data_IF_815178188715
#
_entry.id   IF_815178188715
#
_cell.length_a   1.000
_cell.length_b   1.000
_cell.length_c   1.000
_cell.angle_alpha   90.00
_cell.angle_beta   90.00
_cell.angle_gamma   90.00
#
_symmetry.space_group_name_H-M   'P 1'
#
loop_
_entity.id
_entity.type
_entity.pdbx_description
1 polymer ?
#
# COMPACT_ATOMS: atom_id res chain seq x y z
N UNK A 1 -1.16 13.70 5.49
CA UNK A 1 -1.26 15.34 4.75
C UNK A 1 -2.10 14.64 3.25
N UNK A 2 -1.44 13.29 3.11
CA UNK A 2 -1.48 12.81 1.72
C UNK A 2 -3.29 12.19 1.43
N UNK A 3 -3.24 11.98 2.58
CA UNK A 3 -4.61 10.73 2.98
C UNK A 3 -5.56 10.96 3.60
N UNK A 4 -5.72 11.80 4.45
CA UNK A 4 -6.80 12.30 5.58
C UNK A 4 -7.71 12.60 4.51
N UNK A 5 -9.13 12.41 4.93
CA UNK A 5 -10.37 13.04 4.12
C UNK A 5 -9.95 14.42 4.38
N UNK A 6 -9.51 15.02 5.89
CA UNK A 6 -9.40 16.65 5.72
C UNK A 6 -7.88 17.30 4.87
N UNK A 7 -7.44 16.16 4.39
CA UNK A 7 -6.07 16.95 3.84
C UNK A 7 -6.97 17.93 2.59
N UNK A 8 -6.16 18.88 2.69
CA UNK A 8 -6.01 19.25 1.01
C UNK A 8 -6.16 18.83 -0.52
N UNK A 9 -4.85 17.59 -0.06
CA UNK A 9 -4.85 16.88 -1.42
C UNK A 9 -6.06 15.84 -1.65
N UNK A 10 -6.81 15.35 -0.85
CA UNK A 10 -8.20 14.59 -0.99
C UNK A 10 -9.05 15.69 -1.38
N UNK A 11 -9.67 16.82 -0.39
CA UNK A 11 -10.04 17.99 -0.70
C UNK A 11 -10.12 18.06 -2.56
N UNK A 12 -8.88 18.50 -3.57
CA UNK A 12 -8.60 18.28 -4.38
C UNK A 12 -8.92 17.12 -5.35
N UNK A 13 -8.81 16.40 -4.98
CA UNK A 13 -9.63 14.75 -5.60
C UNK A 13 -11.34 14.99 -5.85
N UNK A 14 -11.73 15.82 -4.93
CA UNK A 14 -13.74 15.37 -4.76
C UNK A 14 -13.76 16.62 -5.63
N UNK A 15 -13.12 17.34 -5.42
CA UNK A 15 -13.58 18.92 -6.50
C UNK A 15 -13.15 18.28 -7.73
N UNK A 16 -12.22 17.57 -8.25
CA UNK A 16 -12.01 17.13 -9.59
C UNK A 16 -13.02 16.08 -9.90
N UNK A 17 -13.40 15.34 -8.94
CA UNK A 17 -14.46 14.49 -9.34
C UNK A 17 -15.62 15.18 -9.56
N UNK A 18 -16.04 16.57 -9.18
CA UNK A 18 -17.17 17.30 -9.31
C UNK A 18 -17.14 18.05 -10.72
N UNK A 19 -16.10 18.41 -11.07
CA UNK A 19 -15.46 19.09 -12.41
C UNK A 19 -15.43 18.60 -13.48
N UNK A 20 -14.95 17.25 -12.99
CA UNK A 20 -13.99 16.76 -14.91
C UNK A 20 -14.51 15.14 -14.79
N UNK A 21 -15.10 14.38 -13.12
CA UNK A 21 -15.37 13.27 -13.67
C UNK A 21 -14.03 12.16 -13.39
N UNK A 22 -14.05 11.16 -13.78
CA UNK A 22 -13.47 10.05 -13.19
C UNK A 22 -11.97 10.30 -13.87
N UNK A 23 -11.29 11.23 -14.99
CA UNK A 23 -10.53 11.11 -15.41
C UNK A 23 -9.53 12.48 -14.33
N UNK A 24 -10.40 13.47 -13.94
CA UNK A 24 -9.38 13.97 -13.52
C UNK A 24 -9.37 13.88 -11.79
N UNK A 25 -10.21 13.42 -11.22
CA UNK A 25 -10.11 12.02 -10.07
C UNK A 25 -9.18 11.54 -10.30
N UNK A 26 -8.61 10.78 -11.35
CA UNK A 26 -7.24 9.71 -11.27
C UNK A 26 -6.20 10.82 -11.38
N UNK A 27 -6.19 11.90 -12.22
CA UNK A 27 -4.82 12.63 -12.36
C UNK A 27 -4.52 13.28 -11.05
N UNK A 28 -6.26 13.82 -10.16
CA UNK A 28 -5.39 14.40 -9.10
C UNK A 28 -5.22 13.58 -7.80
N UNK A 29 -5.17 11.94 -7.98
CA UNK A 29 -4.82 10.96 -6.66
C UNK A 29 -3.31 10.56 -7.26
N UNK A 30 -3.22 10.81 -8.61
CA UNK A 30 -2.04 10.27 -8.84
C UNK A 30 -0.77 11.71 -8.60
N UNK A 31 -1.41 12.74 -8.72
CA UNK A 31 -0.64 13.75 -8.16
C UNK A 31 -0.32 14.02 -6.81
N UNK A 32 -1.53 13.72 -5.66
CA UNK A 32 -0.96 13.18 -4.37
C UNK A 32 -0.04 12.17 -4.33
N UNK A 33 -0.38 11.26 -5.15
CA UNK A 33 1.06 10.35 -4.80
C UNK A 33 2.26 10.11 -5.45
N UNK A 34 2.62 11.46 -6.63
CA UNK A 34 4.09 11.91 -6.58
C UNK A 34 4.41 12.80 -5.32
N UNK A 35 3.88 13.81 -5.19
CA UNK A 35 4.43 14.55 -4.28
C UNK A 35 4.08 13.70 -2.10
N UNK A 36 3.87 12.85 -2.53
CA UNK A 36 4.06 11.84 -1.30
C UNK A 36 5.79 11.18 -1.68
N UNK A 37 6.17 10.66 -2.08
CA UNK A 37 6.90 9.77 -2.85
C UNK A 37 7.76 11.22 -2.70
N UNK A 38 7.96 12.19 -3.18
CA UNK A 38 9.22 13.22 -3.18
C UNK A 38 9.31 13.76 -1.97
N UNK A 39 8.52 13.78 -0.52
CA UNK A 39 8.18 14.28 1.19
C UNK A 39 9.15 13.84 1.49
N UNK A 40 8.13 12.14 1.44
CA UNK A 40 9.00 11.26 1.90
C UNK A 40 10.36 10.72 1.86
N UNK A 41 10.38 10.73 0.51
CA UNK A 41 11.58 10.43 0.12
C UNK A 41 13.19 11.08 0.70
N UNK A 42 12.86 12.25 0.68
CA UNK A 42 13.81 13.83 1.12
C UNK A 42 13.55 13.41 2.65
N UNK A 43 12.37 13.28 3.35
CA UNK A 43 12.53 12.97 4.97
C UNK A 43 13.40 11.85 5.34
N UNK A 44 13.81 10.66 4.43
CA UNK A 44 14.58 9.57 4.56
C UNK A 44 15.61 10.08 4.47
N UNK A 45 15.78 10.65 3.06
CA UNK A 45 17.29 11.25 3.21
C UNK A 45 17.79 12.16 3.86
N UNK A 46 17.02 13.05 4.96
CA UNK A 46 17.75 13.96 5.75
C UNK A 46 18.29 13.17 6.75
N UNK A 47 16.61 12.04 7.32
CA UNK A 47 17.30 10.97 8.81
C UNK A 47 18.61 10.29 8.48
N UNK A 48 19.17 9.95 7.08
CA UNK A 48 19.80 9.09 6.69
C UNK A 48 21.36 9.60 6.79
N UNK A 49 21.42 10.94 6.39
CA UNK A 49 22.15 12.23 6.67
C UNK A 49 23.08 12.34 7.61
N UNK A 50 21.61 12.45 8.69
CA UNK A 50 21.69 12.78 10.41
C UNK A 50 22.21 11.97 11.04
N UNK A 51 21.85 10.71 10.19
CA UNK A 51 23.06 9.00 11.02
C UNK A 51 24.26 9.32 10.53
N UNK A 52 24.22 9.65 9.07
CA UNK A 52 25.78 9.91 8.34
C UNK A 52 26.98 10.73 9.75
N UNK A 53 26.19 11.93 9.68
CA UNK A 53 26.69 12.69 10.36
C UNK A 53 26.98 12.61 11.70
N UNK A 54 26.48 11.82 12.43
CA UNK A 54 26.55 11.34 13.68
C UNK A 54 27.35 10.04 13.47
N UNK A 55 27.37 9.86 12.25
CA UNK A 55 28.95 8.32 12.87
C UNK A 55 29.90 8.85 12.38
N UNK A 56 30.20 10.25 12.11
CA UNK A 56 31.46 10.73 11.99
C UNK A 56 31.83 11.18 13.04
N UNK A 57 31.19 11.41 14.46
CA UNK A 57 31.51 12.26 15.47
C UNK A 57 32.21 10.76 16.41
N UNK A 58 32.34 10.22 16.29
CA UNK A 58 33.04 8.82 17.00
C UNK A 58 32.90 7.60 16.54
N UNK A 59 31.91 7.15 16.21
CA UNK A 59 31.79 5.88 15.71
C UNK A 59 32.49 5.35 14.69
N UNK A 60 33.40 6.36 13.64
CA UNK A 60 34.42 5.77 12.75
C UNK A 60 35.43 5.30 13.49
N UNK A 61 36.32 5.64 14.30
CA UNK A 61 36.93 5.45 15.59
C UNK A 61 37.07 4.27 15.95
N UNK A 62 35.44 3.16 15.86
CA UNK A 62 35.42 2.23 16.94
C UNK A 62 34.96 1.14 15.63
N UNK A 63 34.31 1.43 14.52
CA UNK A 63 33.48 0.73 13.46
C UNK A 63 34.66 0.49 12.47
N UNK A 64 35.61 1.89 11.89
CA UNK A 64 35.93 2.11 10.85
C UNK A 64 35.05 2.22 9.87
N UNK A 65 35.21 1.06 8.65
CA UNK A 65 34.40 2.01 7.47
C UNK A 65 33.00 1.59 7.63
N UNK A 66 32.73 0.30 8.63
CA UNK A 66 31.43 0.55 8.71
C UNK A 66 30.28 1.26 9.53
N UNK A 67 31.27 2.24 10.10
CA UNK A 67 30.43 2.74 10.72
C UNK A 67 29.08 3.88 10.64
N UNK A 68 28.90 4.23 9.32
CA UNK A 68 28.05 4.49 8.52
C UNK A 68 26.54 3.71 7.84
N UNK A 69 27.11 2.81 7.75
CA UNK A 69 26.40 1.37 7.65
C UNK A 69 25.71 0.88 8.78
N UNK A 70 26.19 0.87 10.05
CA UNK A 70 25.80 1.02 11.18
C UNK A 70 24.92 1.58 11.45
N UNK A 71 25.58 3.13 11.21
CA UNK A 71 24.20 4.45 11.53
C UNK A 71 22.82 3.98 10.90
N UNK A 72 23.09 3.65 9.36
CA UNK A 72 21.62 3.47 8.13
C UNK A 72 20.79 2.28 9.37
N UNK A 73 21.56 1.23 9.80
CA UNK A 73 20.86 0.20 10.43
C UNK A 73 20.31 0.40 11.72
N UNK A 74 20.79 1.39 12.34
CA UNK A 74 20.06 1.83 13.47
C UNK A 74 18.74 2.81 13.33
N UNK A 75 19.07 3.90 12.11
CA UNK A 75 17.85 4.43 11.46
C UNK A 75 16.80 3.51 11.23
N UNK A 76 16.41 2.33 10.59
CA UNK A 76 15.94 1.17 10.52
C UNK A 76 15.55 0.64 11.59
N UNK A 77 16.41 0.72 12.63
CA UNK A 77 15.82 -0.27 13.88
C UNK A 77 14.73 0.91 14.88
N UNK A 78 15.53 2.61 14.45
CA UNK A 78 14.47 3.45 15.22
C UNK A 78 12.94 3.35 14.52
N UNK A 79 12.60 3.15 13.51
CA UNK A 79 11.41 3.25 12.47
C UNK A 79 10.47 1.76 13.22
N UNK A 80 11.51 1.16 13.77
CA UNK A 80 10.37 -0.47 14.57
C UNK A 80 10.53 -0.09 16.05
N UNK A 81 10.93 0.53 16.88
CA UNK A 81 10.84 0.94 17.87
C UNK A 81 9.50 0.98 18.33
N UNK A 82 8.51 1.46 17.63
CA UNK A 82 6.97 1.86 17.60
C UNK A 82 6.21 1.08 16.68
N UNK A 83 7.21 -0.56 16.56
CA UNK A 83 6.51 -1.62 15.78
C UNK A 83 5.54 -2.08 16.18
N UNK A 84 4.93 -2.29 17.75
CA UNK A 84 3.05 -3.19 18.52
C UNK A 84 2.47 -1.53 17.54
N UNK A 85 2.64 -0.50 18.29
CA UNK A 85 1.88 0.70 17.79
C UNK A 85 1.74 0.54 16.49
N UNK A 86 2.99 0.73 15.56
CA UNK A 86 2.70 0.79 13.79
C UNK A 86 1.89 -0.29 13.39
N UNK A 87 1.76 -1.51 14.13
CA UNK A 87 0.90 -3.02 13.39
C UNK A 87 -0.78 -2.71 13.92
N UNK A 88 -0.27 -2.05 15.21
CA UNK A 88 -2.13 -1.47 15.59
C UNK A 88 -2.49 -0.57 15.23
N UNK A 89 -2.40 0.46 14.59
CA UNK A 89 -3.01 1.76 13.76
C UNK A 89 -3.06 1.16 12.23
N UNK A 90 -2.41 -0.12 11.62
CA UNK A 90 -2.56 -0.57 10.34
C UNK A 90 -3.80 -1.84 10.56
N UNK A 91 -3.67 -2.14 11.79
CA UNK A 91 -4.68 -3.34 11.65
C UNK A 91 -6.24 -2.76 11.85
N UNK A 92 -5.74 -1.62 12.89
CA UNK A 92 -7.24 -0.34 13.19
C UNK A 92 -7.99 -0.66 11.78
N UNK A 93 -7.46 -0.27 10.88
CA UNK A 93 -8.02 0.27 9.35
C UNK A 93 -9.18 -1.00 9.00
N UNK A 94 -8.25 -2.76 8.94
CA UNK A 94 -9.12 -3.94 8.44
C UNK A 94 -10.47 -3.87 9.60
N UNK A 95 -10.00 -3.29 10.63
CA UNK A 95 -11.27 -4.10 11.63
C UNK A 95 -12.38 -3.58 11.33
N UNK A 96 -12.22 -2.23 11.40
CA UNK A 96 -13.24 -0.98 11.19
C UNK A 96 -14.27 -1.02 9.86
N UNK A 97 -13.45 -1.78 8.79
CA UNK A 97 -13.65 -2.01 7.68
C UNK A 97 -14.79 -3.01 7.05
N UNK A 98 -14.39 -4.39 8.32
CA UNK A 98 -15.15 -5.46 8.45
C UNK A 98 -16.53 -5.34 9.57
N UNK A 99 -16.12 -3.94 10.70
CA UNK A 99 -17.04 -3.87 11.49
C UNK A 99 -18.67 -2.90 10.64
N UNK A 100 -18.07 -2.54 9.89
CA UNK A 100 -18.85 -1.39 9.10
C UNK A 100 -19.48 -2.35 8.00
N UNK A 101 -18.86 -3.24 7.30
CA UNK A 101 -19.34 -4.66 6.72
C UNK A 101 -20.61 -5.26 7.17
N UNK A 102 -20.30 -5.94 8.69
CA UNK A 102 -21.10 -6.83 9.14
C UNK A 102 -22.30 -5.75 9.45
N UNK A 103 -22.21 -4.73 9.60
CA UNK A 103 -23.49 -4.03 10.13
C UNK A 103 -24.09 -3.68 8.67
N UNK A 104 -23.73 -3.33 7.55
CA UNK A 104 -24.30 -2.91 6.21
C UNK A 104 -24.94 -5.05 5.91
N UNK A 105 -24.30 -5.82 5.90
CA UNK A 105 -24.64 -7.18 5.24
C UNK A 105 -25.91 -7.02 6.32
N UNK A 106 -25.71 -7.41 7.73
CA UNK A 106 -26.84 -7.58 8.52
C UNK A 106 -28.17 -7.29 7.99
N UNK A 107 -28.20 -6.08 7.67
CA UNK A 107 -29.37 -5.45 7.43
C UNK A 107 -30.31 -5.36 8.32
N UNK A 108 -29.64 -5.32 9.78
CA UNK A 108 -30.27 -5.11 11.03
C UNK A 108 -31.56 -3.89 11.32
N UNK A 109 -31.38 -3.17 10.84
CA UNK A 109 -32.31 -1.99 10.67
C UNK A 109 -33.59 -2.15 9.75
N UNK A 110 -33.32 -3.34 8.66
CA UNK A 110 -34.54 -3.54 8.13
C UNK A 110 -35.25 -4.55 9.00
N UNK A 111 -34.94 -4.92 9.75
CA UNK A 111 -35.81 -5.71 10.27
C UNK A 111 -36.71 -5.42 11.81
N UNK A 112 -38.37 -6.03 11.41
CA UNK A 112 -39.57 -5.17 12.31
C UNK A 112 -39.09 -5.60 13.70
N UNK A 113 -39.14 -4.19 14.60
CA UNK A 113 -39.02 -4.55 15.83
C UNK A 113 -38.08 -5.09 16.84
N UNK A 114 -36.44 -4.43 15.98
CA UNK A 114 -35.43 -5.00 16.41
C UNK A 114 -35.39 -4.22 17.74
N UNK A 115 -35.78 -2.58 17.80
CA UNK A 115 -35.19 -2.04 18.60
C UNK A 115 -35.82 -2.36 19.76
N UNK A 116 -37.25 -2.29 20.04
CA UNK A 116 -37.58 -3.26 21.09
C UNK A 116 -37.06 -4.50 21.88
N UNK A 117 -36.67 -5.19 20.68
CA UNK A 117 -35.88 -6.36 21.15
C UNK A 117 -34.66 -6.64 21.89
N UNK A 118 -33.96 -5.49 21.14
CA UNK A 118 -32.45 -5.16 21.33
C UNK A 118 -32.60 -4.71 23.18
N UNK A 119 -33.45 -3.35 23.22
CA UNK A 119 -33.72 -2.86 24.41
C UNK A 119 -34.10 -3.62 25.74
N UNK A 120 -34.81 -5.01 25.08
CA UNK A 120 -35.60 -6.01 25.98
C UNK A 120 -34.41 -6.91 26.13
N UNK A 121 -33.06 -6.85 25.45
CA UNK A 121 -32.41 -8.25 25.79
C UNK A 121 -31.38 -7.58 26.30
N UNK A 122 -30.84 -5.82 26.15
CA UNK A 122 -30.06 -5.76 26.17
C UNK A 122 -29.96 -4.53 27.25
N UNK A 123 -30.99 -3.94 27.18
CA UNK A 123 -31.43 -2.61 28.29
C UNK A 123 -30.78 -1.54 27.90
N UNK A 124 -30.85 -1.61 26.80
CA UNK A 124 -30.30 0.04 26.11
C UNK A 124 -30.93 0.10 24.34
N UNK A 125 -31.86 1.81 24.57
CA UNK A 125 -32.36 1.48 22.57
C UNK A 125 -30.77 2.19 21.64
N UNK A 126 -31.24 0.92 20.80
CA UNK A 126 -30.46 1.13 19.71
C UNK A 126 -30.27 2.05 19.09
N UNK A 127 -29.38 3.26 19.02
CA UNK A 127 -29.43 4.47 17.50
C UNK A 127 -28.72 3.86 16.55
N UNK A 128 -29.18 3.29 15.54
CA UNK A 128 -28.94 3.09 14.20
C UNK A 128 -28.18 3.62 13.57
N UNK A 129 -28.65 5.40 13.54
CA UNK A 129 -27.90 6.34 12.69
C UNK A 129 -26.58 6.76 13.09
N UNK A 130 -26.40 7.08 14.43
CA UNK A 130 -25.30 7.35 15.10
C UNK A 130 -24.19 6.18 14.52
N UNK A 131 -24.62 5.13 15.17
CA UNK A 131 -23.90 3.68 14.86
C UNK A 131 -23.08 4.25 13.93
N UNK A 132 -24.12 3.71 12.80
CA UNK A 132 -23.67 3.99 11.21
C UNK A 132 -22.47 4.91 11.11
N UNK A 133 -22.84 6.16 11.05
CA UNK A 133 -22.05 7.22 11.08
C UNK A 133 -20.55 7.30 11.99
N UNK A 134 -20.60 6.33 13.34
CA UNK A 134 -19.30 6.23 13.56
C UNK A 134 -18.79 4.52 13.18
N UNK A 135 -19.35 4.13 12.60
CA UNK A 135 -18.61 3.25 11.30
C UNK A 135 -17.90 3.25 10.06
N UNK A 136 -18.93 4.29 9.79
CA UNK A 136 -18.18 4.82 8.35
C UNK A 136 -17.13 5.84 8.90
N UNK A 137 -17.27 6.82 9.50
CA UNK A 137 -16.29 7.79 10.67
C UNK A 137 -14.66 7.03 10.86
N UNK A 138 -15.25 5.94 11.08
CA UNK A 138 -13.97 5.42 11.52
C UNK A 138 -13.29 4.52 10.61
N UNK A 139 -13.99 3.97 9.86
CA UNK A 139 -13.52 3.25 8.78
C UNK A 139 -12.77 4.88 7.96
N UNK A 140 -12.60 5.62 7.85
CA UNK A 140 -11.95 6.73 6.99
C UNK A 140 -10.97 7.22 7.80
N UNK A 141 -10.94 7.11 8.92
CA UNK A 141 -10.21 7.07 10.28
C UNK A 141 -8.77 5.73 9.80
N UNK A 142 -9.57 5.09 9.88
CA UNK A 142 -8.61 3.43 9.78
C UNK A 142 -8.24 3.35 8.15
N UNK A 143 -8.23 3.96 7.46
CA UNK A 143 -7.49 4.46 6.18
C UNK A 143 -6.44 5.17 6.18
N UNK A 144 -6.66 6.33 6.80
CA UNK A 144 -5.60 7.04 7.07
C UNK A 144 -4.55 6.83 8.02
N UNK A 145 -4.92 5.79 8.89
CA UNK A 145 -3.84 4.94 9.48
C UNK A 145 -3.12 4.51 9.14
N UNK A 146 -4.09 3.30 8.16
CA UNK A 146 -3.22 2.45 7.86
C UNK A 146 -2.33 3.03 6.31
N UNK A 147 -2.99 4.09 5.87
CA UNK A 147 -1.86 4.49 5.15
C UNK A 147 -0.41 5.37 5.73
N UNK A 148 -0.80 6.03 6.94
CA UNK A 148 0.90 6.54 7.97
C UNK A 148 1.36 5.37 8.52
N UNK A 149 1.07 4.09 9.13
CA UNK A 149 1.94 2.85 8.94
C UNK A 149 2.73 2.28 7.58
N UNK A 150 2.13 2.36 6.62
CA UNK A 150 2.86 1.94 5.40
C UNK A 150 4.12 2.36 5.23
N UNK A 151 3.99 3.52 5.20
CA UNK A 151 5.49 4.62 4.72
C UNK A 151 6.71 4.03 6.13
N UNK A 152 6.38 3.57 7.29
CA UNK A 152 7.42 3.18 7.99
C UNK A 152 7.90 1.89 7.63
N UNK A 153 7.00 0.96 7.42
CA UNK A 153 7.24 -0.23 7.12
C UNK A 153 8.13 -0.40 5.80
N UNK A 154 7.93 0.30 4.86
CA UNK A 154 8.27 0.39 3.53
C UNK A 154 10.00 0.99 3.54
N UNK A 155 10.04 2.18 4.87
CA UNK A 155 11.57 2.85 5.39
C UNK A 155 11.71 2.03 5.95
N UNK A 156 11.53 0.96 6.94
CA UNK A 156 12.28 0.34 7.51
C UNK A 156 12.88 -1.24 6.86
N UNK A 157 12.06 -1.59 5.38
CA UNK A 157 12.03 -2.66 4.94
C UNK A 157 13.51 -2.09 3.56
N UNK A 158 13.24 -0.81 3.41
CA UNK A 158 14.34 -0.64 2.40
C UNK A 158 15.94 0.11 3.00
N UNK A 159 15.56 0.95 3.86
CA UNK A 159 16.71 1.21 5.07
C UNK A 159 17.21 -0.13 5.42
N UNK A 160 16.84 -0.85 5.84
CA UNK A 160 17.17 -2.27 6.78
C UNK A 160 17.72 -3.24 5.02
N UNK A 161 16.95 -3.06 4.19
CA UNK A 161 17.63 -3.58 2.88
C UNK A 161 19.27 -3.38 2.23
N UNK A 162 19.36 -1.62 2.43
CA UNK A 162 20.68 -1.19 2.13
C UNK A 162 21.64 -1.61 3.20
N UNK A 163 20.83 -1.70 4.61
CA UNK A 163 22.22 -2.10 5.54
C UNK A 163 23.00 -3.55 5.28
N UNK A 164 21.98 -4.54 4.61
CA UNK A 164 22.05 -5.75 3.87
C UNK A 164 23.38 -5.67 2.32
N UNK A 165 22.72 -4.86 1.88
CA UNK A 165 23.71 -4.38 0.48
C UNK A 165 24.42 -4.24 1.22
N UNK A 166 24.85 -3.29 1.56
CA UNK A 166 26.01 -2.57 2.38
C UNK A 166 27.10 -3.70 2.74
N UNK A 167 26.69 -4.65 3.43
CA UNK A 167 27.32 -5.51 4.59
C UNK A 167 27.98 -6.69 3.15
N UNK A 168 27.00 -7.14 2.34
CA UNK A 168 27.49 -7.78 0.98
C UNK A 168 27.91 -7.04 0.12
N UNK A 169 28.36 -5.86 -0.04
CA UNK A 169 29.29 -5.18 -0.84
C UNK A 169 31.22 -5.67 -0.04
N UNK A 170 30.97 -4.99 0.92
CA UNK A 170 32.05 -4.87 2.21
C UNK A 170 32.60 -6.59 2.00
N UNK A 171 32.08 -7.66 2.28
CA UNK A 171 32.31 -8.55 1.95
C UNK A 171 32.84 -9.31 0.73
N UNK A 172 32.21 -8.44 -0.19
CA UNK A 172 32.64 -9.62 -1.55
C UNK A 172 33.87 -8.25 -2.15
N UNK A 173 34.10 -7.20 -1.97
CA UNK A 173 35.22 -6.28 -1.69
C UNK A 173 36.37 -7.17 -1.29
N UNK A 174 36.31 -7.89 0.25
CA UNK A 174 37.55 -8.19 0.88
C UNK A 174 37.99 -9.31 0.74
N UNK A 175 37.26 -10.18 -0.59
CA UNK A 175 37.29 -10.93 -1.48
C UNK A 175 38.11 -10.68 -2.64
N UNK A 176 38.24 -9.47 -3.16
CA UNK A 176 38.84 -8.77 -3.98
C UNK A 176 37.57 -9.56 -5.32
N UNK A 177 37.00 -9.81 -5.39
CA UNK A 177 35.18 -10.03 -6.05
C UNK A 177 34.81 -8.54 -6.68
N UNK A 178 34.63 -7.59 -5.87
CA UNK A 178 33.67 -6.43 -6.25
C UNK A 178 34.68 -5.50 -6.20
N UNK A 179 34.57 -4.43 -7.91
CA UNK A 179 35.22 -2.76 -7.84
C UNK A 179 33.66 -2.31 -8.47
N UNK A 180 33.28 -1.62 -7.82
CA UNK A 180 32.02 -0.70 -8.13
C UNK A 180 32.55 0.67 -7.99
N UNK A 181 32.22 1.15 -9.32
CA UNK A 181 32.37 2.06 -10.40
C UNK A 181 31.01 2.09 -11.38
N UNK A 182 30.31 3.69 -11.42
CA UNK A 182 29.64 4.11 -12.05
C UNK A 182 30.14 4.34 -13.20
N UNK A 183 31.33 4.40 -13.93
CA UNK A 183 32.15 3.79 -15.34
C UNK A 183 31.33 2.75 -15.42
N UNK A 184 31.68 1.59 -14.96
CA UNK A 184 31.59 0.13 -15.55
C UNK A 184 30.32 0.19 -16.00
N UNK A 185 30.13 -0.91 -16.79
CA UNK A 185 29.06 -0.94 -18.17
C UNK A 185 28.36 -2.11 -17.02
N UNK A 186 28.93 -2.94 -16.49
CA UNK A 186 28.13 -4.17 -15.52
C UNK A 186 26.99 -3.28 -14.37
N UNK A 187 27.49 -2.05 -13.59
CA UNK A 187 26.91 -1.03 -13.16
C UNK A 187 26.09 -0.26 -13.26
N UNK A 188 26.00 0.30 -14.55
CA UNK A 188 25.17 1.15 -15.00
C UNK A 188 23.88 -0.20 -15.59
N UNK A 189 23.79 -1.27 -16.39
CA UNK A 189 23.09 -2.62 -16.72
C UNK A 189 22.78 -2.59 -15.39
N UNK A 190 23.09 -3.02 -14.02
CA UNK A 190 22.56 -3.48 -13.00
C UNK A 190 21.31 -2.33 -12.23
N UNK A 191 21.90 -1.29 -12.40
CA UNK A 191 20.57 0.28 -12.09
C UNK A 191 19.83 0.34 -12.93
N UNK A 192 19.48 -0.19 -14.37
CA UNK A 192 18.58 -0.09 -14.99
C UNK A 192 17.41 -1.69 -14.80
N UNK A 193 18.27 -2.74 -15.37
CA UNK A 193 17.76 -3.62 -14.34
C UNK A 193 16.77 -3.34 -13.27
N UNK A 194 17.32 -3.06 -12.23
CA UNK A 194 16.54 -3.24 -10.79
C UNK A 194 15.32 -1.81 -10.92
N UNK A 195 15.47 -1.25 -11.47
CA UNK A 195 14.38 -0.35 -11.95
C UNK A 195 13.50 -1.25 -12.61
N UNK A 196 13.68 -1.95 -13.86
CA UNK A 196 12.86 -2.64 -14.67
C UNK A 196 12.13 -3.20 -14.08
N UNK A 197 12.53 -4.00 -13.05
CA UNK A 197 12.07 -4.90 -12.37
C UNK A 197 11.13 -4.83 -10.89
N UNK A 198 10.92 -3.55 -10.80
CA UNK A 198 10.52 -2.73 -9.83
C UNK A 198 9.15 -1.99 -10.74
N UNK A 199 8.80 -1.80 -12.57
CA UNK A 199 8.02 -1.72 -12.66
C UNK A 199 7.44 -3.17 -13.19
N UNK A 200 8.06 -3.62 -13.81
CA UNK A 200 7.32 -5.24 -13.94
C UNK A 200 6.85 -5.66 -12.90
N UNK A 201 7.05 -5.89 -11.62
CA UNK A 201 6.23 -6.43 -10.64
C UNK A 201 4.98 -5.71 -10.39
N UNK A 202 5.55 -4.51 -10.46
CA UNK A 202 4.04 -3.36 -10.31
C UNK A 202 3.25 -3.50 -11.57
N UNK A 203 3.69 -3.60 -12.58
CA UNK A 203 2.37 -4.07 -14.09
C UNK A 203 2.12 -5.64 -13.56
N UNK A 204 2.91 -6.89 -13.00
CA UNK A 204 2.32 -8.29 -13.12
C UNK A 204 1.47 -8.33 -12.00
N UNK A 205 1.83 -7.50 -10.67
CA UNK A 205 0.89 -7.46 -9.34
C UNK A 205 -0.60 -6.67 -10.15
N UNK A 206 -0.55 -5.80 -10.70
CA UNK A 206 -1.67 -5.29 -11.30
C UNK A 206 -2.76 -6.22 -12.44
N UNK A 207 -1.78 -6.68 -13.15
CA UNK A 207 -2.43 -7.57 -14.00
C UNK A 207 -3.20 -8.70 -13.45
N UNK A 208 -2.29 -9.23 -12.62
CA UNK A 208 -3.25 -10.46 -12.00
C UNK A 208 -4.74 -9.87 -10.88
N UNK A 209 -4.44 -9.24 -10.39
CA UNK A 209 -5.57 -8.76 -10.05
C UNK A 209 -6.75 -8.00 -10.86
N UNK A 210 -6.68 -7.30 -11.57
CA UNK A 210 -7.44 -6.83 -12.86
C UNK A 210 -7.89 -8.27 -13.79
N UNK A 211 -7.07 -9.08 -13.77
CA UNK A 211 -7.89 -10.86 -14.01
C UNK A 211 -8.44 -11.00 -13.40
N UNK A 212 -7.81 -11.35 -12.13
CA UNK A 212 -9.09 -11.66 -10.88
C UNK A 212 -10.55 -10.90 -10.52
N UNK A 213 -10.16 -9.68 -10.84
CA UNK A 213 -11.82 -8.79 -11.09
C UNK A 213 -12.67 -9.02 -12.23
N UNK A 214 -11.50 -9.05 -13.49
CA UNK A 214 -12.58 -9.30 -14.59
C UNK A 214 -13.26 -10.46 -14.40
N UNK A 215 -13.39 -11.83 -13.91
CA UNK A 215 -13.41 -12.87 -13.99
C UNK A 215 -15.06 -13.10 -12.69
N UNK A 216 -14.17 -12.32 -11.59
CA UNK A 216 -15.55 -12.58 -10.90
C UNK A 216 -16.87 -11.62 -11.49
N UNK A 217 -16.70 -10.44 -11.72
CA UNK A 217 -17.38 -9.76 -12.96
C UNK A 217 -18.13 -10.30 -13.56
N UNK A 218 -17.41 -10.78 -14.87
CA UNK A 218 -18.13 -11.73 -15.65
C UNK A 218 -18.84 -12.72 -14.82
N UNK A 219 -18.32 -13.42 -13.92
CA UNK A 219 -19.32 -14.17 -13.11
C UNK A 219 -20.70 -13.61 -12.97
N UNK A 220 -20.85 -12.88 -12.14
CA UNK A 220 -21.61 -11.75 -10.96
C UNK A 220 -22.80 -11.65 -12.05
N UNK A 221 -22.16 -11.03 -12.99
CA UNK A 221 -23.18 -10.47 -14.67
C UNK A 221 -23.76 -11.76 -15.45
N UNK A 222 -23.60 -13.01 -15.89
CA UNK A 222 -24.10 -14.08 -15.75
C UNK A 222 -25.18 -14.62 -15.04
N UNK A 223 -24.67 -14.86 -13.55
CA UNK A 223 -25.11 -15.99 -12.84
C UNK A 223 -26.45 -14.93 -11.24
N UNK A 224 -26.10 -13.72 -11.42
CA UNK A 224 -26.63 -12.90 -10.08
C UNK A 224 -27.70 -12.68 -11.28
N UNK A 225 -28.96 -12.86 -10.42
CA UNK A 225 -30.24 -12.24 -10.52
C UNK A 225 -29.79 -10.54 -9.10
N UNK A 226 -30.16 -9.46 -10.38
CA UNK A 226 -29.60 -8.10 -9.84
C UNK A 226 -31.21 -7.89 -8.78
N UNK A 227 -32.30 -8.45 -9.09
CA UNK A 227 -33.36 -7.50 -8.60
C UNK A 227 -33.39 -8.00 -7.25
N UNK A 228 -32.69 -9.72 -6.88
CA UNK A 228 -32.57 -10.05 -5.27
C UNK A 228 -32.00 -8.81 -4.55
N UNK A 229 -32.31 -8.44 -3.44
CA UNK A 229 -31.84 -8.16 -1.88
C UNK A 229 -30.54 -8.90 -1.36
N UNK A 230 -30.94 -10.27 -1.59
CA UNK A 230 -29.72 -11.04 -0.78
C UNK A 230 -29.42 -11.92 -1.65
N UNK A 231 -27.53 -12.16 -1.96
CA UNK A 231 -26.90 -12.80 -2.54
C UNK A 231 -26.86 -14.27 -1.89
N UNK A 232 -27.39 -15.58 -2.73
CA UNK A 232 -27.40 -16.56 -2.83
C UNK A 232 -25.64 -17.09 -2.07
N UNK A 233 -25.76 -17.55 -0.78
CA UNK A 233 -24.49 -17.98 -0.44
C UNK A 233 -23.47 -18.85 -0.79
N UNK A 234 -24.39 -19.67 -2.26
CA UNK A 234 -23.17 -20.26 -2.94
C UNK A 234 -22.74 -19.53 -3.75
N UNK A 235 -23.63 -18.07 -4.61
CA UNK A 235 -23.34 -17.56 -5.57
C UNK A 235 -22.01 -16.64 -4.61
N UNK A 236 -22.04 -16.52 -3.44
CA UNK A 236 -20.76 -15.34 -2.55
C UNK A 236 -19.79 -16.45 -3.13
N UNK A 237 -19.73 -17.67 -2.58
CA UNK A 237 -18.63 -19.09 -2.27
C UNK A 237 -18.09 -19.04 -3.87
N UNK A 238 -18.59 -18.97 -4.90
CA UNK A 238 -18.37 -18.97 -5.99
C UNK A 238 -17.35 -17.71 -6.52
N UNK A 239 -17.68 -16.69 -6.35
CA UNK A 239 -17.15 -15.74 -6.15
C UNK A 239 -15.33 -15.54 -5.55
N UNK A 240 -15.93 -15.84 -4.47
CA UNK A 240 -14.52 -16.03 -3.36
C UNK A 240 -13.89 -17.04 -4.27
N UNK A 241 -13.99 -18.11 -4.51
CA UNK A 241 -13.19 -19.12 -5.17
C UNK A 241 -12.67 -18.74 -6.52
N UNK A 242 -13.48 -17.67 -7.48
CA UNK A 242 -12.88 -16.87 -8.56
C UNK A 242 -11.78 -16.26 -8.03
N UNK A 243 -11.94 -15.21 -7.39
CA UNK A 243 -10.76 -14.55 -6.34
C UNK A 243 -9.66 -15.34 -5.82
N UNK A 244 -9.55 -15.95 -5.12
CA UNK A 244 -8.76 -16.74 -4.44
C UNK A 244 -7.74 -17.59 -5.53
N UNK A 245 -8.62 -18.60 -6.17
CA UNK A 245 -7.60 -19.00 -7.82
C UNK A 245 -6.90 -18.04 -8.35
N UNK A 246 -7.13 -16.71 -8.54
CA UNK A 246 -6.29 -16.28 -9.95
C UNK A 246 -5.10 -15.21 -8.69
N UNK A 247 -5.67 -14.75 -7.50
CA UNK A 247 -4.69 -14.35 -6.20
C UNK A 247 -3.55 -15.30 -6.31
N UNK A 248 -4.24 -16.65 -6.11
CA UNK A 248 -2.78 -17.69 -5.46
C UNK A 248 -1.81 -17.52 -7.10
N UNK A 249 -2.38 -17.37 -7.81
CA UNK A 249 -2.00 -18.13 -9.17
C UNK A 249 -1.05 -17.23 -9.42
N UNK A 250 -0.90 -15.33 -9.29
CA UNK A 250 -0.79 -14.65 -9.59
C UNK A 250 0.65 -14.55 -8.92
N UNK A 251 0.21 -14.50 -7.27
CA UNK A 251 1.46 -14.84 -6.43
C UNK A 251 2.51 -15.38 -6.49
N UNK A 252 1.91 -16.69 -7.12
CA UNK A 252 3.01 -17.72 -7.31
C UNK A 252 4.04 -17.45 -8.61
N UNK A 253 3.15 -17.36 -10.15
CA UNK A 253 3.99 -16.38 -10.71
C UNK A 253 5.11 -15.30 -10.65
N UNK A 254 4.80 -14.26 -9.82
CA UNK A 254 5.98 -13.33 -9.82
C UNK A 254 6.74 -13.70 -8.74
N UNK A 255 5.93 -14.62 -7.53
CA UNK A 255 7.66 -14.71 -6.73
C UNK A 255 8.29 -15.86 -7.49
N UNK A 256 7.75 -16.75 -8.35
CA UNK A 256 9.22 -17.82 -9.36
C UNK A 256 9.71 -16.97 -10.01
N UNK A 257 9.14 -15.97 -10.97
CA UNK A 257 10.04 -15.11 -11.71
C UNK A 257 10.67 -13.37 -11.18
N UNK A 258 10.66 -13.38 -9.63
CA UNK A 258 11.20 -12.79 -9.03
C UNK A 258 12.68 -13.54 -8.49
N UNK A 259 12.26 -14.62 -7.85
CA UNK A 259 13.76 -15.08 -7.08
C UNK A 259 14.10 -16.07 -8.70
N UNK A 260 13.72 -16.55 -9.72
CA UNK A 260 14.60 -16.65 -10.71
C UNK A 260 15.55 -15.51 -11.54
N UNK A 261 14.91 -14.04 -11.41
CA UNK A 261 15.57 -13.28 -11.95
C UNK A 261 16.55 -12.80 -11.15
N UNK A 262 16.80 -12.76 -9.77
CA UNK A 262 17.44 -12.29 -8.76
C UNK A 262 18.66 -13.34 -8.71
N UNK A 263 18.07 -14.69 -8.72
CA UNK A 263 19.53 -16.30 -8.97
C UNK A 263 20.08 -15.81 -10.19
N UNK A 264 19.88 -15.70 -11.01
CA UNK A 264 19.94 -15.69 -12.47
C UNK A 264 21.00 -14.32 -12.88
N UNK A 265 20.69 -13.37 -12.19
CA UNK A 265 21.66 -12.08 -11.67
C UNK A 265 22.86 -12.45 -10.40
N UNK A 266 22.50 -12.69 -9.69
CA UNK A 266 23.41 -13.45 -8.86
C UNK A 266 24.71 -14.15 -9.26
N UNK A 267 24.53 -14.80 -10.10
CA UNK A 267 25.24 -15.61 -11.20
C UNK A 267 26.01 -15.24 -12.14
N UNK A 268 25.43 -14.16 -12.83
CA UNK A 268 26.25 -13.20 -13.98
C UNK A 268 27.40 -12.43 -13.43
N UNK A 269 26.83 -11.14 -13.05
CA UNK A 269 28.60 -10.76 -12.26
C UNK A 269 27.82 -10.16 -11.10
N UNK A 270 28.78 -9.94 -10.04
CA UNK A 270 28.67 -9.20 -8.71
C UNK A 270 28.36 -7.88 -8.91
N UNK A 271 29.29 -6.99 -9.60
CA UNK A 271 28.93 -5.57 -9.49
C UNK A 271 28.17 -5.40 -10.24
N UNK A 272 27.27 -5.90 -11.28
CA UNK A 272 25.88 -5.99 -11.74
C UNK A 272 24.77 -6.32 -10.63
N UNK A 273 24.77 -7.37 -10.00
CA UNK A 273 24.01 -7.72 -9.06
C UNK A 273 23.63 -6.71 -7.69
N UNK A 274 25.29 -6.09 -7.23
CA UNK A 274 25.03 -5.19 -5.99
C UNK A 274 24.33 -4.23 -6.35
N UNK A 275 24.40 -3.22 -7.86
CA UNK A 275 23.74 -2.64 -8.31
C UNK A 275 22.41 -2.39 -8.38
N UNK A 276 22.08 -3.66 -9.30
CA UNK A 276 20.75 -4.27 -9.12
C UNK A 276 19.66 -4.14 -7.87
N UNK A 277 20.54 -4.63 -6.89
CA UNK A 277 19.82 -4.92 -5.49
C UNK A 277 19.92 -3.25 -4.67
N UNK A 278 20.51 -2.25 -4.78
CA UNK A 278 20.66 -1.31 -4.71
C UNK A 278 19.39 0.01 -5.73
N UNK A 279 19.22 -0.48 -6.81
CA UNK A 279 18.33 0.12 -7.36
C UNK A 279 17.17 -0.06 -7.23
N UNK A 280 16.75 -1.97 -7.06
CA UNK A 280 14.99 -1.94 -6.69
C UNK A 280 15.26 -1.38 -4.88
N UNK A 281 16.16 -1.46 -4.11
CA UNK A 281 15.86 -0.51 -2.88
C UNK A 281 15.12 1.02 -3.19
N UNK A 282 15.87 1.65 -4.34
CA UNK A 282 15.71 3.03 -4.12
C UNK A 282 14.29 3.09 -5.60
N UNK A 283 14.34 2.63 -6.56
CA UNK A 283 12.77 2.74 -7.15
C UNK A 283 11.96 1.94 -6.51
N UNK A 284 11.99 0.53 -5.59
CA UNK A 284 11.14 0.28 -4.84
C UNK A 284 10.50 1.31 -3.80
N UNK A 285 11.43 2.15 -3.04
CA UNK A 285 10.89 3.00 -2.18
C UNK A 285 9.69 3.96 -2.35
N UNK A 286 10.01 4.13 -3.58
CA UNK A 286 9.36 5.66 -4.27
C UNK A 286 8.04 5.16 -4.90
N UNK A 287 8.20 3.71 -5.30
CA UNK A 287 6.92 3.42 -6.18
C UNK A 287 6.32 2.99 -5.03
N UNK A 288 6.70 2.24 -3.68
CA UNK A 288 5.65 2.11 -2.61
C UNK A 288 5.05 3.03 -1.81
N UNK A 289 5.93 4.02 -1.89
CA UNK A 289 4.81 5.40 -1.06
C UNK A 289 3.75 5.73 -2.16
N UNK A 290 4.38 6.24 -3.57
CA UNK A 290 3.42 6.40 -4.52
C UNK A 290 2.19 5.77 -4.71
N UNK A 291 2.05 3.93 -4.61
CA UNK A 291 0.75 3.33 -4.58
C UNK A 291 0.61 3.32 -3.38
N UNK A 292 0.53 3.50 -2.77
CA UNK A 292 0.25 3.37 -0.83
C UNK A 292 -0.45 4.80 -0.81
N UNK A 293 0.05 6.02 -1.15
CA UNK A 293 -0.58 7.37 -0.80
C UNK A 293 -1.81 7.48 -2.01
N UNK A 294 -1.53 7.31 -2.97
CA UNK A 294 -2.45 7.68 -4.11
C UNK A 294 -3.59 6.77 -3.94
N UNK A 295 -3.74 5.51 -3.84
CA UNK A 295 -4.93 4.35 -3.32
C UNK A 295 -5.49 4.92 -2.20
N UNK A 296 -4.38 5.42 -1.16
CA UNK A 296 -4.96 5.66 0.28
C UNK A 296 -6.00 7.49 -0.03
N UNK A 297 -5.18 8.16 -0.33
CA UNK A 297 -6.36 9.27 -0.97
C UNK A 297 -7.23 9.40 -2.33
N UNK A 298 -7.50 8.62 -2.59
CA UNK A 298 -9.11 8.04 -3.64
C UNK A 298 -9.72 7.57 -2.84
N UNK A 299 -9.53 6.41 -1.99
CA UNK A 299 -10.48 5.73 -0.94
C UNK A 299 -11.04 6.52 -0.11
N UNK A 300 -10.60 7.66 0.92
CA UNK A 300 -10.42 8.60 1.24
C UNK A 300 -11.54 9.77 1.21
N UNK A 301 -11.03 10.14 -0.45
CA UNK A 301 -11.92 10.89 -1.38
C UNK A 301 -13.24 10.72 -1.53
N UNK A 302 -13.87 9.03 -2.06
CA UNK A 302 -14.88 8.29 -2.01
C UNK A 302 -15.55 8.30 -0.30
N UNK A 303 -14.73 7.86 0.78
CA UNK A 303 -15.43 8.16 2.14
C UNK A 303 -16.15 9.83 2.64
N UNK A 304 -15.26 11.03 1.96
CA UNK A 304 -15.82 12.09 1.88
C UNK A 304 -17.22 12.25 1.31
N UNK A 305 -16.93 11.59 -0.14
CA UNK A 305 -18.32 11.82 -0.88
C UNK A 305 -19.79 10.62 0.21
N UNK A 306 -19.24 9.59 0.92
CA UNK A 306 -19.87 9.02 1.43
C UNK A 306 -20.63 9.46 2.31
N UNK A 307 -19.84 10.22 3.29
CA UNK A 307 -19.93 10.49 5.10
C UNK A 307 -20.43 12.09 5.36
N UNK A 308 -19.35 12.77 4.68
CA UNK A 308 -19.35 14.11 4.49
C UNK A 308 -20.51 14.83 3.82
N UNK A 309 -20.66 14.50 2.53
CA UNK A 309 -21.53 15.22 1.77
C UNK A 309 -22.41 14.65 1.80
N UNK A 310 -23.02 12.96 1.80
CA UNK A 310 -24.35 12.53 2.32
C UNK A 310 -24.33 12.04 0.69
N UNK A 311 -23.51 12.30 -0.01
CA UNK A 311 -24.10 12.12 -1.73
C UNK A 311 -23.91 10.78 -2.01
N UNK A 312 -24.03 9.55 -1.37
CA UNK A 312 -23.82 8.28 -1.95
C UNK A 312 -25.04 7.94 -2.99
N UNK A 313 -24.45 6.81 -4.40
CA UNK A 313 -24.74 6.43 -5.68
C UNK A 313 -25.05 8.23 -6.27
N UNK A 314 -24.81 9.26 -6.10
CA UNK A 314 -24.76 10.39 -6.82
C UNK A 314 -23.82 9.88 -8.29
N UNK A 315 -24.12 10.89 -9.29
CA UNK A 315 -22.63 10.72 -10.74
C UNK A 315 -21.40 11.11 -9.30
N UNK A 316 -21.10 11.99 -8.77
CA UNK A 316 -20.48 12.07 -7.91
C UNK A 316 -19.96 11.60 -6.95
N UNK A 317 -20.72 10.82 -6.49
CA UNK A 317 -20.20 9.55 -5.72
C UNK A 317 -19.35 8.45 -6.65
N UNK A 318 -20.37 8.30 -8.07
CA UNK A 318 -19.24 7.02 -9.27
C UNK A 318 -17.83 7.68 -9.55
N UNK A 319 -17.73 8.69 -9.63
CA UNK A 319 -16.24 8.93 -10.03
C UNK A 319 -15.53 8.43 -9.37
N UNK A 320 -15.12 8.86 -7.89
CA UNK A 320 -14.15 8.42 -7.31
C UNK A 320 -14.75 7.13 -6.77
N UNK A 321 -15.32 6.11 -6.89
CA UNK A 321 -15.53 5.29 -6.98
C UNK A 321 -15.13 3.99 -8.50
N UNK A 322 -15.18 4.60 -9.38
CA UNK A 322 -14.65 4.20 -10.46
C UNK A 322 -12.71 3.97 -10.47
N UNK A 323 -12.39 5.33 -9.49
CA UNK A 323 -11.14 5.54 -9.69
C UNK A 323 -10.50 4.77 -8.79
N UNK A 324 -10.73 4.68 -7.58
CA UNK A 324 -10.70 3.93 -6.18
C UNK A 324 -10.27 2.71 -6.88
N UNK A 325 -11.64 2.04 -7.47
CA UNK A 325 -11.55 0.60 -8.32
C UNK A 325 -10.20 0.46 -9.22
N UNK A 326 -9.43 1.22 -9.75
CA UNK A 326 -8.15 1.56 -10.64
C UNK A 326 -7.31 1.03 -9.76
N UNK A 327 -7.19 1.47 -8.13
CA UNK A 327 -5.64 1.11 -7.85
C UNK A 327 -6.34 0.10 -6.36
N UNK A 328 -7.43 0.16 -5.88
CA UNK A 328 -7.50 -0.69 -4.86
C UNK A 328 -6.65 -1.91 -5.16
N UNK A 329 -6.49 -2.61 -6.50
CA UNK A 329 -5.95 -3.62 -6.25
C UNK A 329 -4.44 -3.21 -6.49
N UNK A 330 -3.78 -2.39 -6.05
CA UNK A 330 -2.50 -1.83 -6.04
C UNK A 330 -2.44 -1.67 -4.61
N UNK A 331 -3.45 -1.88 -3.54
CA UNK A 331 -2.93 -1.51 -2.14
C UNK A 331 -2.77 -2.50 -1.85
N UNK A 332 -2.49 -4.22 -1.98
CA UNK A 332 -2.26 -5.31 -2.06
C UNK A 332 -0.82 -5.60 -2.52
N UNK A 333 -0.26 -5.21 -3.38
CA UNK A 333 0.75 -5.38 -3.73
C UNK A 333 2.22 -5.45 -3.52
N UNK A 334 2.25 -4.57 -2.03
CA UNK A 334 3.51 -3.97 -1.47
C UNK A 334 3.75 -4.02 0.41
N UNK A 335 2.40 -5.18 0.31
CA UNK A 335 2.74 -5.72 1.51
C UNK A 335 3.33 -7.09 1.75
N UNK A 336 3.70 -7.67 0.31
CA UNK A 336 5.05 -8.89 0.27
C UNK A 336 6.29 -8.76 -0.65
#
# INVERSE_FOLDING_TARGET
>A
IFTSSKSKHVKEIVAASREGGASLNILSGIVAGYFSAFWTGLLIAALMTAAYMTAQTGLESVLGVHASIFAFGLVAFGFLCMGPVTIAVDSYGPVTDNAQSVFELSQIESIPGISNSIEKEYGFTPDFESGKFYLESNDSAGNTLKATAKPVLIGTAVVGATTMIFSIILMLEKVGMLSLSLTDAPVLLGLICGGTVIFWFSGASMQAVTTGAYRAVEFIKRTFDINKKEADINDSIAVVKICTRYAQKGMWNIFIALISLTLAFAFMDPNFFVAYLISIAIFGLFQAIFMANAGGSWDNAKKVVEVELKEKNTPLHLQPYSSDRLLFFAKAIFLF
#
